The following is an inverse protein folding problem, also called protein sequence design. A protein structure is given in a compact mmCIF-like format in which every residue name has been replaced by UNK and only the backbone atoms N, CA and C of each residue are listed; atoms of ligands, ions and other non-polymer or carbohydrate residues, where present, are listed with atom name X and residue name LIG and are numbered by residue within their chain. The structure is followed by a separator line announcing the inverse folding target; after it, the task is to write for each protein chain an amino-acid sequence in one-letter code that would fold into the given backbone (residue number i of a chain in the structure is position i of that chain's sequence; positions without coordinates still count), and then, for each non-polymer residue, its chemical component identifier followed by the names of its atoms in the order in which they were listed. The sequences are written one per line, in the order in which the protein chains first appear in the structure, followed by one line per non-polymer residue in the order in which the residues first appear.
data_IF_672821007483
#
_entry.id   IF_672821007483
#
_cell.length_a   1.000
_cell.length_b   1.000
_cell.length_c   1.000
_cell.angle_alpha   90.00
_cell.angle_beta   90.00
_cell.angle_gamma   90.00
#
_symmetry.space_group_name_H-M   'P 1'
#
loop_
_entity.id
_entity.type
_entity.pdbx_description
1 polymer ?
#
# COMPACT_ATOMS: atom_id res chain seq x y z
N UNK A 1 52.78 44.12 -8.26
CA UNK A 1 52.99 44.70 -6.99
C UNK A 1 51.13 45.03 -6.47
N UNK A 2 50.76 44.38 -5.71
CA UNK A 2 49.40 44.38 -4.75
C UNK A 2 48.61 44.24 -5.43
N UNK A 3 47.49 42.96 -4.83
CA UNK A 3 46.54 42.87 -4.11
C UNK A 3 45.43 43.23 -5.39
N UNK A 4 44.57 42.24 -5.29
CA UNK A 4 43.18 42.06 -3.99
C UNK A 4 42.84 41.04 -3.93
N UNK A 5 43.09 40.32 -2.66
CA UNK A 5 42.10 38.83 -2.20
C UNK A 5 41.02 39.79 -1.88
N UNK A 6 39.74 38.86 -2.92
CA UNK A 6 38.46 38.77 -2.39
C UNK A 6 38.21 37.66 -1.97
N UNK A 7 38.21 37.18 -0.93
CA UNK A 7 37.99 36.04 -0.18
C UNK A 7 36.31 36.44 -0.21
N UNK A 8 35.46 35.59 -1.27
CA UNK A 8 33.83 34.97 -1.25
C UNK A 8 34.12 34.23 -0.12
N UNK A 9 33.48 34.97 0.82
CA UNK A 9 32.86 34.48 2.38
C UNK A 9 31.22 33.72 1.61
N UNK A 10 31.19 32.53 1.64
CA UNK A 10 30.37 32.06 1.89
C UNK A 10 29.40 31.97 2.48
N UNK A 11 27.93 33.22 2.55
CA UNK A 11 27.23 33.26 3.83
C UNK A 11 27.01 31.61 4.09
N UNK A 12 27.82 31.01 4.67
CA UNK A 12 27.48 29.61 5.32
C UNK A 12 26.18 30.07 6.24
N UNK A 13 24.84 30.01 6.19
CA UNK A 13 23.93 30.41 6.57
C UNK A 13 23.81 29.73 8.27
N UNK A 14 23.97 29.89 9.49
CA UNK A 14 24.41 29.04 10.39
C UNK A 14 23.45 28.21 10.23
N UNK A 15 23.85 26.86 10.22
CA UNK A 15 22.87 25.46 9.89
C UNK A 15 22.25 25.40 10.97
N UNK A 16 21.13 25.27 11.10
CA UNK A 16 19.96 25.15 12.29
C UNK A 16 20.40 23.91 12.66
N UNK A 17 20.35 23.82 14.11
CA UNK A 17 20.62 21.95 14.57
C UNK A 17 19.81 21.16 13.37
N UNK A 18 20.49 20.26 13.21
CA UNK A 18 20.01 18.96 12.23
C UNK A 18 18.94 18.66 13.05
N UNK A 19 17.91 18.45 12.25
CA UNK A 19 16.55 17.47 13.31
C UNK A 19 17.20 16.28 13.67
N UNK A 20 17.91 16.38 12.95
CA UNK A 20 18.71 14.45 12.77
C UNK A 20 19.42 14.51 14.44
N UNK A 21 20.09 15.83 14.85
CA UNK A 21 20.83 15.84 15.97
C UNK A 21 19.86 15.64 17.31
N UNK A 22 18.61 16.82 16.92
CA UNK A 22 17.60 16.77 18.25
C UNK A 22 16.92 15.46 18.24
N UNK A 23 16.85 14.73 17.43
CA UNK A 23 15.97 13.72 17.81
C UNK A 23 16.83 12.40 18.32
N UNK A 24 18.51 12.80 18.00
CA UNK A 24 19.45 11.40 17.85
C UNK A 24 19.71 10.78 17.22
N UNK A 25 20.65 10.81 16.37
CA UNK A 25 21.16 10.26 14.96
C UNK A 25 20.46 8.65 15.27
N UNK A 26 20.96 8.19 16.11
CA UNK A 26 20.43 6.59 16.16
C UNK A 26 18.52 6.33 15.90
N UNK A 27 18.00 7.59 16.79
CA UNK A 27 16.73 7.19 16.55
C UNK A 27 15.92 7.74 15.94
N UNK A 28 16.97 8.49 14.98
CA UNK A 28 15.85 9.33 13.58
C UNK A 28 16.29 8.17 12.16
N UNK A 29 17.29 7.49 12.34
CA UNK A 29 18.14 5.94 11.63
C UNK A 29 16.91 5.03 11.86
N UNK A 30 16.53 4.61 12.86
CA UNK A 30 15.61 3.10 13.06
C UNK A 30 14.30 3.86 12.68
N UNK A 31 13.98 5.06 12.74
CA UNK A 31 12.36 4.98 12.09
C UNK A 31 12.75 5.35 9.98
N UNK A 32 13.85 5.94 10.07
CA UNK A 32 14.28 5.50 8.53
C UNK A 32 13.97 4.03 8.23
N UNK A 33 14.90 3.80 8.67
CA UNK A 33 14.71 1.98 7.99
C UNK A 33 13.51 1.24 7.80
N UNK A 34 12.50 1.33 9.17
CA UNK A 34 11.15 0.52 9.33
C UNK A 34 10.20 1.53 7.79
N UNK A 35 10.30 3.01 7.88
CA UNK A 35 9.74 3.54 6.95
C UNK A 35 10.18 2.89 5.47
N UNK A 36 11.33 2.64 5.21
CA UNK A 36 11.84 2.05 3.75
C UNK A 36 11.93 0.85 3.52
N UNK A 37 11.22 0.09 4.82
CA UNK A 37 11.43 -1.44 4.58
C UNK A 37 9.84 -2.28 4.28
N UNK A 38 8.73 -1.33 4.86
CA UNK A 38 7.73 -1.71 4.34
C UNK A 38 6.96 -0.99 3.50
N UNK A 39 5.55 -0.77 3.41
CA UNK A 39 4.75 0.19 2.50
C UNK A 39 4.15 0.92 3.66
N UNK A 40 3.62 0.35 4.80
CA UNK A 40 3.27 0.59 6.34
C UNK A 40 3.58 0.59 7.30
N UNK A 41 4.22 1.85 8.36
CA UNK A 41 4.87 1.45 9.35
C UNK A 41 3.29 1.74 10.34
N UNK A 42 2.90 0.73 11.31
CA UNK A 42 1.55 0.62 12.05
C UNK A 42 1.84 0.91 13.43
N UNK A 43 1.41 1.94 14.25
CA UNK A 43 1.23 2.86 15.89
C UNK A 43 1.64 1.17 16.54
N UNK A 44 1.15 0.01 16.02
CA UNK A 44 0.94 -1.50 16.63
C UNK A 44 2.18 -2.01 16.70
N UNK A 45 3.06 -1.81 15.73
CA UNK A 45 4.21 -2.69 15.30
C UNK A 45 5.27 -2.31 16.56
N UNK A 46 5.56 -1.13 16.63
CA UNK A 46 6.62 -0.41 17.31
C UNK A 46 6.05 1.08 18.22
N UNK A 47 5.26 0.98 19.07
CA UNK A 47 4.83 2.67 19.94
C UNK A 47 5.88 3.18 20.22
N UNK A 48 7.11 2.86 20.33
CA UNK A 48 8.25 3.33 20.86
C UNK A 48 8.40 4.51 19.65
N UNK A 49 8.88 3.96 18.62
CA UNK A 49 9.95 4.27 17.07
C UNK A 49 8.42 5.11 16.69
N UNK A 50 7.44 4.79 16.75
CA UNK A 50 6.29 5.51 15.86
C UNK A 50 5.82 6.73 16.49
N UNK A 51 5.82 6.79 18.17
CA UNK A 51 5.63 8.25 18.86
C UNK A 51 6.64 8.70 18.44
N UNK A 52 8.11 8.53 18.02
CA UNK A 52 9.22 9.17 17.77
C UNK A 52 8.96 9.78 16.25
N UNK A 53 8.36 9.36 15.65
CA UNK A 53 7.92 9.52 14.00
C UNK A 53 7.16 10.66 14.29
N UNK A 54 5.62 10.60 15.15
CA UNK A 54 4.63 11.48 15.43
C UNK A 54 5.37 12.88 15.85
N UNK A 55 6.06 12.55 16.92
CA UNK A 55 6.75 14.19 17.43
C UNK A 55 7.20 14.89 16.29
N UNK A 56 7.96 14.48 15.90
CA UNK A 56 8.96 14.83 14.40
C UNK A 56 8.71 14.84 13.39
N UNK A 57 7.56 14.68 12.88
CA UNK A 57 6.63 14.38 12.03
C UNK A 57 7.07 15.30 10.89
N UNK A 58 7.45 16.40 10.57
CA UNK A 58 8.26 17.79 9.88
C UNK A 58 9.16 17.58 9.74
N UNK A 59 10.14 16.78 10.77
CA UNK A 59 11.57 16.77 10.18
C UNK A 59 11.82 15.25 9.06
N UNK A 60 10.96 14.60 9.61
CA UNK A 60 10.92 13.10 8.83
C UNK A 60 10.48 13.81 7.34
N UNK A 61 9.36 14.36 7.50
CA UNK A 61 8.40 14.68 5.77
C UNK A 61 9.52 15.94 5.11
N UNK A 62 10.15 16.60 5.62
CA UNK A 62 11.55 17.66 5.17
C UNK A 62 12.68 17.15 4.43
N UNK A 63 13.08 15.96 5.25
CA UNK A 63 13.73 14.99 5.30
C UNK A 63 13.73 14.03 3.70
N UNK A 64 12.77 12.86 3.54
CA UNK A 64 12.27 12.73 2.81
C UNK A 64 12.43 13.38 1.53
N UNK A 65 11.14 14.41 1.26
CA UNK A 65 11.14 15.51 0.44
C UNK A 65 12.42 16.20 0.17
N UNK A 66 13.16 16.66 0.78
CA UNK A 66 14.75 17.19 -0.06
C UNK A 66 15.20 16.18 -0.37
N UNK A 67 15.65 14.89 -0.17
CA UNK A 67 16.68 13.81 -0.32
C UNK A 67 15.85 12.99 -1.34
N UNK A 68 14.77 12.73 -1.55
CA UNK A 68 14.34 11.91 -2.06
C UNK A 68 12.95 12.14 -3.19
N UNK A 69 12.52 13.58 -3.04
CA UNK A 69 11.61 14.06 -3.58
C UNK A 69 10.12 12.63 -2.69
N UNK A 70 10.13 11.85 -2.04
CA UNK A 70 9.00 11.28 -1.85
C UNK A 70 8.27 11.80 -0.52
N UNK A 71 7.13 11.79 -0.49
CA UNK A 71 5.99 11.96 0.31
C UNK A 71 5.91 11.31 1.60
N UNK A 72 5.60 11.56 2.64
CA UNK A 72 5.23 10.84 3.90
C UNK A 72 3.75 10.94 4.62
N UNK A 73 3.06 10.45 4.42
CA UNK A 73 2.25 10.54 5.05
C UNK A 73 2.12 9.89 6.67
N UNK A 74 1.45 10.32 7.52
CA UNK A 74 1.38 9.91 9.20
C UNK A 74 0.37 10.20 9.60
N UNK A 75 -0.90 9.29 10.47
CA UNK A 75 -1.96 9.96 11.10
C UNK A 75 -1.81 8.95 12.86
N UNK A 76 -3.04 8.90 13.09
CA UNK A 76 -3.04 8.22 14.40
C UNK A 76 -2.32 6.80 14.57
N UNK A 77 -2.75 6.07 13.82
CA UNK A 77 -2.54 4.32 13.50
C UNK A 77 -1.50 4.34 12.51
N UNK A 78 -1.45 4.69 11.45
CA UNK A 78 -0.02 4.43 10.75
C UNK A 78 0.85 5.33 10.00
N UNK A 79 1.84 5.22 9.06
CA UNK A 79 2.63 6.11 8.42
C UNK A 79 2.83 5.17 6.93
N UNK A 80 3.26 6.02 6.25
CA UNK A 80 3.07 5.59 4.67
C UNK A 80 4.19 6.89 3.72
N UNK A 81 5.04 5.49 3.05
CA UNK A 81 5.61 6.36 2.50
C UNK A 81 5.72 6.32 1.22
N UNK A 82 5.53 7.63 0.36
CA UNK A 82 5.07 7.63 -0.81
C UNK A 82 5.98 7.62 -2.01
N UNK A 83 6.07 6.70 -2.79
CA UNK A 83 7.47 6.89 -3.75
C UNK A 83 7.02 6.86 -4.74
N UNK A 84 6.48 8.25 -5.66
CA UNK A 84 5.62 8.94 -6.79
C UNK A 84 6.65 8.30 -8.26
N UNK A 85 8.13 8.83 -8.34
CA UNK A 85 8.22 8.18 -9.16
C UNK A 85 9.56 7.13 -8.75
N UNK A 86 9.44 6.33 -9.98
CA UNK A 86 10.57 5.47 -10.38
C UNK A 86 11.68 5.76 -11.23
N UNK A 87 12.89 5.68 -10.18
CA UNK A 87 14.22 6.44 -11.36
C UNK A 87 15.09 4.67 -11.94
N UNK A 88 14.89 3.93 -11.33
CA UNK A 88 15.36 2.27 -12.02
C UNK A 88 14.83 2.36 -13.54
N UNK A 89 14.60 2.29 -14.55
CA UNK A 89 14.00 1.48 -15.60
C UNK A 89 13.94 0.34 -15.47
N UNK A 90 15.24 -0.63 -15.31
CA UNK A 90 15.55 -1.51 -15.45
C UNK A 90 14.69 -2.59 -14.75
N UNK A 91 13.97 -1.87 -13.34
CA UNK A 91 13.18 -2.57 -12.44
C UNK A 91 11.91 -3.04 -13.26
N UNK A 92 12.00 -4.19 -13.23
CA UNK A 92 10.41 -4.72 -13.46
C UNK A 92 9.13 -4.74 -12.53
N UNK A 93 7.75 -4.46 -12.52
CA UNK A 93 6.62 -4.59 -11.66
C UNK A 93 7.04 -5.54 -10.81
N UNK A 94 7.30 -7.14 -10.92
CA UNK A 94 7.34 -8.06 -9.74
C UNK A 94 8.62 -7.34 -8.78
N UNK A 95 9.82 -6.61 -9.21
CA UNK A 95 11.00 -6.29 -8.17
C UNK A 95 10.59 -5.10 -7.39
N UNK A 96 9.17 -4.92 -7.71
CA UNK A 96 8.74 -2.92 -7.32
C UNK A 96 7.92 -3.67 -6.28
N UNK A 97 8.33 -4.01 -4.86
CA UNK A 97 7.80 -3.79 -3.24
C UNK A 97 6.60 -2.51 -3.37
N UNK A 98 5.57 -2.63 -3.97
CA UNK A 98 4.50 -1.26 -4.47
C UNK A 98 3.00 -2.05 -4.40
N UNK A 99 1.98 -2.32 -4.08
CA UNK A 99 0.80 -2.80 -3.82
C UNK A 99 0.10 -2.25 -5.24
N UNK A 100 -0.05 -3.33 -6.08
CA UNK A 100 -0.82 -3.04 -7.42
C UNK A 100 -1.42 -4.45 -7.50
N UNK A 101 -2.97 -3.90 -8.62
CA UNK A 101 -3.65 -4.69 -8.97
C UNK A 101 -3.20 -5.42 -10.10
N UNK A 102 -3.37 -6.91 -10.52
CA UNK A 102 -2.63 -6.82 -12.04
C UNK A 102 -3.45 -6.91 -13.10
N UNK A 103 -4.67 -7.20 -12.94
CA UNK A 103 -5.93 -7.60 -13.58
C UNK A 103 -6.97 -6.85 -13.22
N UNK A 104 -7.99 -6.82 -14.32
CA UNK A 104 -9.84 -6.45 -14.22
C UNK A 104 -10.64 -7.15 -13.07
N UNK A 105 -10.26 -8.37 -13.12
CA UNK A 105 -10.96 -9.40 -11.88
C UNK A 105 -10.37 -8.56 -10.29
N UNK A 106 -9.22 -8.53 -10.33
CA UNK A 106 -8.44 -8.20 -9.31
C UNK A 106 -8.78 -6.53 -8.64
N UNK A 107 -9.06 -5.95 -9.66
CA UNK A 107 -9.49 -4.89 -9.52
C UNK A 107 -10.96 -4.46 -9.18
N UNK A 108 -11.85 -5.42 -9.86
CA UNK A 108 -13.60 -5.66 -9.38
C UNK A 108 -13.46 -6.05 -7.54
N UNK A 109 -12.77 -7.04 -7.66
CA UNK A 109 -13.30 -7.79 -6.33
C UNK A 109 -12.54 -6.86 -5.39
N UNK A 110 -11.42 -6.09 -5.40
CA UNK A 110 -11.13 -4.87 -4.62
C UNK A 110 -11.99 -3.58 -4.71
N UNK A 111 -12.48 -3.01 -5.57
CA UNK A 111 -13.70 -2.18 -5.38
C UNK A 111 -14.79 -2.94 -4.18
N UNK A 112 -15.25 -4.41 -5.05
CA UNK A 112 -16.39 -4.70 -3.83
C UNK A 112 -15.94 -5.10 -2.27
N UNK A 113 -14.53 -5.04 -2.08
CA UNK A 113 -13.69 -5.05 -0.69
C UNK A 113 -14.42 -3.99 -0.27
N UNK A 114 -13.84 -2.71 -1.18
CA UNK A 114 -13.85 -1.27 -0.44
C UNK A 114 -15.57 -1.32 0.20
N UNK A 115 -16.52 -1.39 -0.77
CA UNK A 115 -17.91 -1.11 -0.69
C UNK A 115 -18.11 -1.92 0.47
N UNK A 116 -18.17 -3.26 0.71
CA UNK A 116 -18.59 -4.57 2.10
C UNK A 116 -17.63 -3.57 2.96
N UNK A 117 -16.41 -3.44 3.23
CA UNK A 117 -15.77 -2.60 4.10
C UNK A 117 -17.03 -1.03 4.88
N UNK A 118 -17.42 -0.33 3.64
CA UNK A 118 -17.81 0.71 4.02
C UNK A 118 -19.39 0.19 4.11
N UNK A 119 -19.90 -0.61 3.96
CA UNK A 119 -21.46 -1.24 4.46
C UNK A 119 -21.15 -1.77 6.02
N UNK A 120 -19.59 -2.42 6.08
CA UNK A 120 -19.20 -2.97 7.85
C UNK A 120 -18.96 -1.90 8.23
N UNK A 121 -18.63 -0.92 8.27
CA UNK A 121 -17.96 0.10 8.88
C UNK A 121 -19.94 0.80 9.57
N UNK A 122 -20.82 1.12 8.59
CA UNK A 122 -22.15 1.69 8.94
C UNK A 122 -23.29 0.59 9.52
N UNK A 123 -22.49 -0.48 9.56
CA UNK A 123 -23.51 -1.29 10.57
C UNK A 123 -22.43 -1.62 11.62
N UNK A 124 -21.44 -1.35 11.78
CA UNK A 124 -20.72 -1.89 13.14
C UNK A 124 -20.54 -1.10 13.80
N UNK A 125 -21.08 0.24 13.24
CA UNK A 125 -20.89 1.55 13.86
C UNK A 125 -19.43 1.66 14.41
N UNK A 126 -18.47 1.32 13.02
CA UNK A 126 -16.86 1.52 13.18
C UNK A 126 -16.61 3.31 12.54
N UNK A 127 -15.64 3.29 13.16
CA UNK A 127 -14.49 4.78 12.92
C UNK A 127 -13.54 4.50 12.94
N UNK A 128 -12.35 5.11 11.88
CA UNK A 128 -10.68 4.95 11.87
C UNK A 128 -10.42 5.36 13.05
N UNK A 129 -10.89 6.45 14.05
CA UNK A 129 -10.51 6.43 15.41
C UNK A 129 -10.25 5.37 16.87
N UNK A 130 -11.45 4.19 16.25
CA UNK A 130 -11.51 3.22 17.10
C UNK A 130 -10.29 2.44 17.25
N UNK A 131 -10.18 1.96 18.75
CA UNK A 131 -9.32 1.08 19.55
C UNK A 131 -9.35 0.09 18.90
N UNK A 132 -10.58 -0.66 18.84
CA UNK A 132 -10.61 -2.00 17.47
C UNK A 132 -10.36 -1.79 16.04
N UNK A 133 -9.79 -3.02 15.63
CA UNK A 133 -10.03 -2.60 14.13
C UNK A 133 -11.32 -3.42 13.95
N UNK A 134 -12.01 -3.01 12.76
CA UNK A 134 -13.06 -3.64 12.05
C UNK A 134 -12.47 -4.92 11.77
N UNK A 135 -13.68 -6.08 11.90
CA UNK A 135 -13.73 -7.61 11.65
C UNK A 135 -14.68 -8.40 10.75
N UNK A 136 -14.47 -9.02 10.08
CA UNK A 136 -15.75 -9.43 9.23
C UNK A 136 -15.36 -11.22 8.92
N UNK A 137 -16.56 -11.92 8.61
CA UNK A 137 -16.11 -13.20 8.31
C UNK A 137 -16.31 -12.96 6.98
N UNK A 138 -14.82 -14.17 6.15
CA UNK A 138 -14.77 -14.49 5.34
C UNK A 138 -16.45 -14.63 3.93
N UNK A 139 -16.93 -15.82 5.02
CA UNK A 139 -17.98 -16.20 4.24
C UNK A 139 -18.98 -15.11 4.13
N UNK A 140 -19.47 -14.07 4.65
CA UNK A 140 -19.61 -12.88 4.79
C UNK A 140 -19.74 -11.96 3.55
N UNK A 141 -18.28 -11.85 3.48
CA UNK A 141 -17.51 -11.34 2.35
C UNK A 141 -18.09 -12.07 1.54
N UNK A 142 -17.71 -13.17 1.29
CA UNK A 142 -18.38 -14.09 -0.07
C UNK A 142 -19.17 -14.05 -0.64
N UNK A 143 -20.29 -14.00 0.60
CA UNK A 143 -21.97 -13.86 -0.18
C UNK A 143 -22.37 -12.56 -0.35
N UNK A 144 -21.53 -11.34 0.17
CA UNK A 144 -21.69 -10.03 -0.28
C UNK A 144 -21.25 -10.20 -1.59
N UNK A 145 -19.63 -10.53 -1.68
CA UNK A 145 -19.85 -10.06 -3.18
C UNK A 145 -20.06 -10.97 -4.83
N UNK A 146 -21.02 -12.12 -4.75
CA UNK A 146 -21.53 -12.68 -5.00
C UNK A 146 -22.77 -12.07 -5.57
N UNK A 147 -23.89 -11.83 -4.19
CA UNK A 147 -24.77 -10.95 -4.33
C UNK A 147 -24.37 -9.21 -5.45
N UNK A 148 -23.75 -8.87 -5.54
CA UNK A 148 -23.20 -7.58 -5.87
C UNK A 148 -22.41 -7.55 -7.24
N UNK A 149 -21.99 -9.07 -7.60
CA UNK A 149 -21.40 -9.30 -8.91
C UNK A 149 -22.82 -9.86 -9.59
N UNK A 150 -23.70 -10.56 -9.12
CA UNK A 150 -25.19 -10.82 -10.02
C UNK A 150 -25.92 -9.36 -10.34
N UNK A 151 -26.06 -8.74 -8.94
CA UNK A 151 -26.59 -7.77 -9.48
C UNK A 151 -26.22 -6.48 -10.95
N UNK A 152 -24.67 -6.72 -10.53
CA UNK A 152 -24.20 -5.69 -11.64
C UNK A 152 -23.38 -6.57 -12.71
N UNK A 153 -23.25 -7.50 -13.07
CA UNK A 153 -22.77 -8.48 -14.00
C UNK A 153 -23.75 -9.49 -14.51
N UNK A 154 -24.92 -9.27 -15.18
CA UNK A 154 -26.12 -9.58 -15.88
C UNK A 154 -25.86 -11.32 -16.31
N UNK A 155 -24.83 -10.60 -17.64
CA UNK A 155 -24.89 -11.80 -18.82
C UNK A 155 -23.57 -12.57 -18.69
N UNK A 156 -22.14 -12.46 -17.30
CA UNK A 156 -20.96 -13.19 -17.71
C UNK A 156 -21.05 -13.40 -16.19
N UNK A 157 -21.39 -13.64 -14.95
CA UNK A 157 -21.55 -13.88 -14.02
C UNK A 157 -20.29 -15.19 -13.82
N UNK A 158 -18.79 -14.92 -13.12
CA UNK A 158 -18.38 -16.19 -13.49
C UNK A 158 -18.62 -17.52 -12.09
N UNK A 159 -18.18 -18.67 -12.75
CA UNK A 159 -18.80 -19.81 -11.75
C UNK A 159 -17.94 -19.03 -9.85
N UNK A 160 -19.21 -19.62 -9.41
CA UNK A 160 -18.61 -19.27 -7.69
C UNK A 160 -17.54 -20.18 -7.24
N UNK A 161 -16.98 -21.04 -7.48
CA UNK A 161 -15.42 -21.56 -7.31
C UNK A 161 -14.86 -20.77 -8.23
N UNK A 162 -14.51 -19.97 -9.33
CA UNK A 162 -13.80 -18.76 -9.21
C UNK A 162 -13.67 -17.51 -8.92
N UNK A 163 -15.00 -17.03 -8.44
CA UNK A 163 -15.18 -15.52 -7.28
C UNK A 163 -14.24 -16.38 -6.54
N UNK A 164 -14.40 -17.40 -5.63
CA UNK A 164 -13.67 -17.78 -4.60
C UNK A 164 -12.49 -17.87 -4.37
N UNK A 165 -11.73 -18.65 -5.51
CA UNK A 165 -10.56 -18.68 -5.66
C UNK A 165 -9.52 -17.07 -6.06
N UNK A 166 -10.10 -16.54 -6.52
CA UNK A 166 -10.02 -15.03 -7.37
C UNK A 166 -9.88 -14.25 -5.83
N UNK A 167 -11.15 -14.41 -4.82
CA UNK A 167 -11.07 -13.49 -3.50
C UNK A 167 -10.27 -14.44 -2.63
N UNK A 168 -9.81 -15.72 -2.53
CA UNK A 168 -8.47 -15.66 -1.96
C UNK A 168 -7.39 -15.42 -2.39
N UNK A 169 -6.91 -15.36 -4.15
CA UNK A 169 -5.91 -14.50 -4.16
C UNK A 169 -5.42 -13.41 -3.57
N UNK A 170 -6.92 -12.42 -3.92
CA UNK A 170 -6.50 -10.89 -3.43
C UNK A 170 -6.25 -11.16 -2.05
N UNK A 171 -7.12 -11.66 -1.13
CA UNK A 171 -6.63 -11.51 -0.13
C UNK A 171 -5.34 -11.86 0.12
N UNK A 172 -4.45 -12.85 -0.02
CA UNK A 172 -3.50 -13.00 -0.40
C UNK A 172 -2.41 -12.36 -0.09
N UNK A 173 -2.81 -11.71 -1.32
CA UNK A 173 -1.58 -10.52 -1.56
C UNK A 173 -2.61 -9.03 -0.69
N UNK A 174 -3.45 -8.51 -0.27
CA UNK A 174 -4.02 -7.55 0.99
C UNK A 174 -2.96 -7.92 2.35
N UNK A 175 -2.78 -9.05 2.90
CA UNK A 175 -2.27 -9.65 3.49
C UNK A 175 -0.65 -9.71 3.40
N UNK A 176 -0.24 -9.81 2.28
CA UNK A 176 1.61 -9.65 2.03
C UNK A 176 1.82 -8.12 1.87
N UNK A 177 0.84 -7.23 1.23
CA UNK A 177 1.07 -5.58 1.57
C UNK A 177 0.07 -5.13 3.22
N UNK A 178 0.22 -5.96 3.92
CA UNK A 178 -0.60 -5.56 5.18
C UNK A 178 -1.59 -4.61 5.24
N UNK A 179 -2.24 -5.03 4.27
CA UNK A 179 -3.94 -4.07 3.91
C UNK A 179 -4.90 -4.53 5.05
N UNK A 180 -4.94 -6.38 5.29
CA UNK A 180 -5.44 -7.04 5.95
C UNK A 180 -5.04 -7.87 6.90
N UNK A 181 -5.43 -8.67 8.31
CA UNK A 181 -4.86 -9.71 8.70
C UNK A 181 -6.10 -10.82 8.83
N UNK A 182 -5.36 -12.19 8.75
CA UNK A 182 -6.03 -13.20 9.11
C UNK A 182 -6.29 -13.33 10.39
N UNK A 183 -7.68 -13.60 10.92
CA UNK A 183 -7.17 -13.89 12.48
C UNK A 183 -7.97 -15.23 12.62
N UNK A 184 -6.57 -16.26 13.63
CA UNK A 184 -7.05 -17.50 13.74
C UNK A 184 -8.14 -17.03 14.91
N UNK A 185 -9.20 -18.17 15.39
CA UNK A 185 -10.29 -18.38 15.60
C UNK A 185 -9.94 -19.37 16.65
N UNK A 186 -9.58 -18.77 18.05
CA UNK A 186 -8.38 -20.25 18.53
C UNK A 186 -10.09 -21.35 18.87
N UNK A 187 -10.14 -22.40 18.78
CA UNK A 187 -11.27 -23.42 18.83
C UNK A 187 -11.86 -24.07 17.80
N UNK A 188 -11.21 -24.24 16.40
CA UNK A 188 -11.57 -25.27 15.70
C UNK A 188 -10.58 -26.48 15.43
N UNK A 189 -10.11 -27.01 16.31
CA UNK A 189 -9.23 -28.35 15.94
C UNK A 189 -9.80 -29.63 15.28
N UNK A 190 -9.95 -29.26 14.16
CA UNK A 190 -10.59 -30.01 13.25
C UNK A 190 -11.66 -29.75 12.71
N UNK A 191 -11.19 -29.58 10.86
CA UNK A 191 -12.27 -29.83 9.54
C UNK A 191 -12.12 -27.93 9.50
N UNK A 192 -10.89 -26.85 9.10
CA UNK A 192 -10.81 -25.98 8.57
C UNK A 192 -11.79 -26.04 7.61
N UNK A 193 -13.34 -25.57 7.91
CA UNK A 193 -14.12 -24.87 6.96
C UNK A 193 -13.35 -23.48 6.65
N UNK A 194 -13.57 -23.71 5.26
CA UNK A 194 -13.02 -22.00 4.57
C UNK A 194 -13.66 -20.79 5.41
N UNK A 195 -14.87 -21.00 5.96
CA UNK A 195 -16.02 -20.26 6.09
C UNK A 195 -15.64 -19.45 7.60
N UNK A 196 -14.45 -19.91 8.86
CA UNK A 196 -14.56 -19.91 9.43
C UNK A 196 -13.83 -18.42 10.04
N UNK A 197 -13.00 -18.14 9.06
CA UNK A 197 -11.96 -17.28 8.76
C UNK A 197 -12.27 -15.85 9.17
N UNK A 198 -11.78 -14.96 10.27
CA UNK A 198 -11.97 -14.13 10.28
C UNK A 198 -10.98 -13.35 9.75
N UNK A 199 -11.47 -11.92 8.97
CA UNK A 199 -11.07 -10.88 8.55
C UNK A 199 -10.38 -9.25 9.40
N UNK A 200 -9.42 -9.34 9.83
CA UNK A 200 -8.92 -8.27 10.54
C UNK A 200 -8.75 -7.07 9.23
N UNK A 201 -9.38 -5.46 9.35
CA UNK A 201 -8.88 -4.55 8.49
C UNK A 201 -8.09 -3.73 9.08
N UNK A 202 -6.59 -4.12 8.23
CA UNK A 202 -5.87 -2.53 9.09
C UNK A 202 -5.99 -1.54 8.22
N UNK A 203 -5.56 -0.15 9.28
CA UNK A 203 -5.59 1.02 9.31
C UNK A 203 -5.14 1.41 7.64
N UNK A 204 -4.00 0.61 6.54
CA UNK A 204 -3.63 1.36 5.44
C UNK A 204 -4.84 0.81 4.50
N UNK A 205 -6.12 0.19 4.86
CA UNK A 205 -6.99 0.20 3.73
C UNK A 205 -7.44 1.64 3.70
N UNK A 206 -7.55 2.29 4.87
CA UNK A 206 -8.44 3.36 4.91
C UNK A 206 -7.01 4.45 3.64
N UNK A 207 -6.35 3.98 3.06
CA UNK A 207 -6.22 4.91 2.29
C UNK A 207 -6.42 5.21 1.00
N UNK A 208 -7.31 3.89 0.62
CA UNK A 208 -8.00 3.62 -0.29
C UNK A 208 -9.64 4.01 -0.89
N UNK A 209 -10.39 5.15 -1.55
CA UNK A 209 -11.76 4.78 -1.26
C UNK A 209 -12.25 4.69 -2.64
N UNK A 210 -13.13 4.24 -2.05
CA UNK A 210 -13.95 2.83 -3.28
C UNK A 210 -14.62 4.06 -4.49
N UNK A 211 -15.10 5.10 -4.22
CA UNK A 211 -15.40 6.18 -4.83
C UNK A 211 -14.37 7.01 -5.44
N UNK A 212 -13.43 7.14 -5.08
CA UNK A 212 -12.43 8.39 -5.78
C UNK A 212 -11.39 6.89 -6.67
N UNK A 213 -11.77 5.47 -6.72
CA UNK A 213 -10.79 4.29 -7.39
C UNK A 213 -11.83 4.42 -8.31
N UNK A 214 -12.99 4.11 -8.07
CA UNK A 214 -14.19 3.81 -9.30
C UNK A 214 -14.07 5.12 -10.48
N UNK A 215 -13.75 6.52 -9.62
CA UNK A 215 -13.81 7.72 -10.85
C UNK A 215 -12.55 7.55 -11.71
N UNK A 216 -11.36 6.84 -10.91
CA UNK A 216 -10.08 7.45 -11.55
C UNK A 216 -10.23 6.05 -12.82
N UNK A 217 -10.92 4.70 -12.55
CA UNK A 217 -10.88 4.12 -13.10
C UNK A 217 -11.74 4.58 -14.43
N UNK A 218 -12.88 5.15 -14.39
CA UNK A 218 -13.80 5.56 -15.27
C UNK A 218 -13.49 6.92 -16.18
N UNK A 219 -12.02 7.38 -15.78
CA UNK A 219 -11.16 8.34 -16.70
C UNK A 219 -10.20 7.55 -16.93
N UNK A 220 -10.71 6.96 -18.16
CA UNK A 220 -9.60 6.52 -19.59
C UNK A 220 -9.86 7.70 -20.35
N UNK A 221 -9.88 8.30 -20.40
CA UNK A 221 -8.87 9.41 -21.49
C UNK A 221 -7.91 9.82 -21.29
N UNK A 222 -6.66 8.98 -22.27
CA UNK A 222 -5.47 9.65 -23.02
C UNK A 222 -4.53 9.91 -22.26
N UNK A 223 -3.54 9.29 -21.01
CA UNK A 223 -2.09 9.69 -20.85
C UNK A 223 -1.40 8.82 -21.56
N UNK A 224 -0.79 8.98 -22.70
CA UNK A 224 -0.42 7.63 -23.90
C UNK A 224 1.13 7.46 -23.62
N UNK A 225 1.46 7.88 -22.42
CA UNK A 225 3.18 7.67 -22.72
C UNK A 225 3.19 6.81 -21.67
N UNK A 226 2.35 5.76 -21.05
CA UNK A 226 2.38 4.55 -20.69
C UNK A 226 1.98 3.07 -21.41
N UNK A 227 2.32 3.09 -22.69
CA UNK A 227 1.85 1.86 -23.81
C UNK A 227 3.07 1.20 -24.28
N UNK A 228 3.97 0.21 -23.89
CA UNK A 228 4.35 -0.64 -24.31
C UNK A 228 5.55 -0.23 -25.89
N UNK A 229 6.62 -0.59 -24.90
CA UNK A 229 7.45 -1.00 -26.19
C UNK A 229 9.38 -2.04 -25.22
N UNK A 230 8.81 -2.90 -25.16
CA UNK A 230 9.32 -4.06 -25.44
C UNK A 230 8.70 -4.93 -26.33
N UNK A 231 9.37 -5.44 -27.39
CA UNK A 231 8.87 -5.89 -28.35
C UNK A 231 9.02 -8.15 -28.07
N UNK A 232 7.85 -8.64 -27.81
CA UNK A 232 8.13 -10.62 -27.29
C UNK A 232 9.27 -11.13 -28.26
N UNK A 233 10.24 -10.86 -27.67
CA UNK A 233 11.71 -11.88 -28.54
C UNK A 233 11.57 -13.57 -28.18
N UNK A 234 10.10 -13.72 -28.44
CA UNK A 234 10.20 -15.38 -28.80
C UNK A 234 10.78 -15.48 -30.34
N UNK A 235 11.96 -15.86 -30.34
CA UNK A 235 12.21 -16.84 -31.55
C UNK A 235 13.69 -17.77 -31.44
N UNK A 236 13.61 -18.34 -30.11
CA UNK A 236 14.69 -19.59 -30.42
C UNK A 236 14.85 -19.89 -31.71
N UNK A 237 15.14 -19.28 -32.62
CA UNK A 237 15.50 -19.99 -34.06
C UNK A 237 16.72 -21.54 -33.38
N UNK A 238 16.60 -22.76 -33.77
CA UNK A 238 17.26 -23.62 -33.30
C UNK A 238 18.61 -23.32 -34.91
N UNK A 239 19.81 -23.42 -34.27
CA UNK A 239 21.30 -23.89 -34.72
C UNK A 239 21.26 -25.07 -35.59
N UNK A 240 20.79 -25.55 -36.28
CA UNK A 240 21.45 -26.77 -37.12
C UNK A 240 22.51 -26.58 -38.16
N UNK A 241 23.57 -27.51 -37.53
CA UNK A 241 24.68 -27.87 -38.44
C UNK A 241 26.10 -27.34 -37.72
N UNK A 242 27.05 -27.99 -37.54
CA UNK A 242 28.53 -28.05 -38.11
C UNK A 242 28.45 -29.71 -37.55
#
# INVERSE_FOLDING_TARGET
MADIEERAEENVEPSQPDAIDKIGRERFQMVLNILTESPFFYADDDPVRFNVLRRNEAAFKKFFEKYFGWRLYVDSKMARLIKDRNYNPALRSVHRDTFRLSGRNECLLFLVLLEYYEHECDVQGYSNDDVEPLRFAYADFLTSTRRILADQIVDQLPADREIEASARQLLKKLQHFRLVAVVDVADNAGNESDGDMLIEVLPGLNCYEGRKLAEALGRDEADPEILDDAPDSEEAVGDENE
#
